data_IF_017332168231
#
_entry.id   IF_017332168231
#
_cell.length_a   1.000
_cell.length_b   1.000
_cell.length_c   1.000
_cell.angle_alpha   90.00
_cell.angle_beta   90.00
_cell.angle_gamma   90.00
#
_symmetry.space_group_name_H-M   'P 1'
#
loop_
_entity.id
_entity.type
_entity.pdbx_description
1 polymer ?
#
# COMPACT_ATOMS: atom_id res chain seq x y z
N UNK A 1 -24.23 -2.63 22.93
CA UNK A 1 -22.97 -1.90 22.28
C UNK A 1 -22.77 -1.91 20.75
N UNK A 2 -22.79 -0.50 20.40
CA UNK A 2 -22.83 -0.76 18.63
C UNK A 2 -21.35 -0.52 17.93
N UNK A 3 -20.89 -1.85 17.31
CA UNK A 3 -19.86 -1.59 17.03
C UNK A 3 -19.08 -1.14 16.14
N UNK A 4 -17.81 -0.40 16.01
CA UNK A 4 -17.11 0.58 15.14
C UNK A 4 -17.36 0.60 13.91
N UNK A 5 -17.44 1.24 12.75
CA UNK A 5 -17.60 1.47 11.45
C UNK A 5 -16.26 1.33 11.19
N UNK A 6 -15.21 0.29 11.02
CA UNK A 6 -13.80 0.11 10.73
C UNK A 6 -14.15 0.34 9.05
N UNK A 7 -15.16 0.13 8.29
CA UNK A 7 -14.66 0.71 6.72
C UNK A 7 -15.14 2.55 6.51
N UNK A 8 -15.27 3.20 7.95
CA UNK A 8 -15.27 4.54 7.47
C UNK A 8 -14.02 5.18 7.02
N UNK A 9 -14.13 6.07 6.10
CA UNK A 9 -12.31 6.36 5.96
C UNK A 9 -12.25 7.90 6.88
N UNK A 10 -11.22 8.04 6.93
CA UNK A 10 -10.66 9.32 7.85
C UNK A 10 -10.87 10.52 7.25
N UNK A 11 -11.14 11.36 8.13
CA UNK A 11 -12.08 12.45 8.04
C UNK A 11 -10.97 13.58 7.09
N UNK A 12 -11.91 14.05 6.10
CA UNK A 12 -10.42 15.43 5.55
C UNK A 12 -10.70 16.89 6.74
N UNK A 13 -9.44 17.04 7.18
CA UNK A 13 -9.61 18.13 7.42
C UNK A 13 -10.19 19.65 7.27
N UNK A 14 -10.48 20.39 8.14
CA UNK A 14 -11.17 21.59 7.94
C UNK A 14 -10.64 22.62 7.33
N UNK A 15 -9.22 22.34 6.80
CA UNK A 15 -8.43 23.33 6.32
C UNK A 15 -8.41 22.83 5.22
N UNK A 16 -9.18 22.14 4.42
CA UNK A 16 -9.25 21.34 3.09
C UNK A 16 -10.38 22.43 2.30
N UNK A 17 -11.30 23.09 3.44
CA UNK A 17 -12.55 23.66 3.00
C UNK A 17 -12.73 24.70 1.88
N UNK A 18 -11.68 25.78 2.36
CA UNK A 18 -11.49 26.90 1.81
C UNK A 18 -11.14 27.00 0.49
N UNK A 19 -10.19 26.14 -0.05
CA UNK A 19 -9.53 25.50 -1.52
C UNK A 19 -10.83 24.89 -1.99
N UNK A 20 -11.34 23.69 -1.13
CA UNK A 20 -12.35 23.22 -2.30
C UNK A 20 -13.32 24.00 -2.61
N UNK A 21 -14.04 24.75 -1.88
CA UNK A 21 -14.95 25.73 -1.76
C UNK A 21 -14.69 26.58 -3.49
N UNK A 22 -13.51 27.36 -2.88
CA UNK A 22 -12.41 28.71 -4.28
C UNK A 22 -12.47 27.51 -5.40
N UNK A 23 -12.13 26.14 -5.42
CA UNK A 23 -12.51 25.38 -6.85
C UNK A 23 -13.68 24.97 -7.47
N UNK A 24 -14.93 25.02 -6.46
CA UNK A 24 -15.86 24.75 -6.96
C UNK A 24 -16.72 26.03 -7.48
N UNK A 25 -16.37 27.34 -7.04
CA UNK A 25 -16.60 28.66 -7.09
C UNK A 25 -16.03 29.09 -8.73
N UNK A 26 -14.56 28.74 -8.96
CA UNK A 26 -13.79 29.10 -10.50
C UNK A 26 -14.17 28.34 -11.09
N UNK A 27 -14.50 26.74 -10.83
CA UNK A 27 -14.53 25.88 -12.03
C UNK A 27 -12.70 25.46 -12.38
N UNK A 28 -12.03 25.81 -11.83
CA UNK A 28 -10.69 25.72 -12.16
C UNK A 28 -10.17 24.26 -11.52
N UNK A 29 -10.80 22.90 -12.63
CA UNK A 29 -10.38 21.71 -11.70
C UNK A 29 -9.58 21.29 -12.24
N UNK A 30 -8.86 21.75 -13.69
CA UNK A 30 -7.73 21.08 -14.74
C UNK A 30 -6.43 21.64 -14.17
N UNK A 31 -6.13 20.67 -14.12
CA UNK A 31 -4.57 20.42 -13.39
C UNK A 31 -3.50 21.59 -14.02
N UNK A 32 -3.64 21.95 -15.16
CA UNK A 32 -3.19 22.64 -16.19
C UNK A 32 -4.09 23.95 -16.49
N UNK A 33 -5.09 24.41 -15.04
CA UNK A 33 -5.79 25.67 -15.43
C UNK A 33 -4.80 26.95 -15.18
N UNK A 34 -5.36 28.14 -15.71
CA UNK A 34 -4.87 29.53 -15.68
C UNK A 34 -4.42 30.10 -14.45
N UNK A 35 -4.81 29.43 -13.10
CA UNK A 35 -3.72 29.75 -12.06
C UNK A 35 -2.71 29.39 -11.89
N UNK A 36 -1.82 30.58 -11.03
CA UNK A 36 -0.76 29.75 -10.88
C UNK A 36 -1.01 29.40 -9.65
N UNK A 37 0.06 27.94 -8.74
CA UNK A 37 0.19 27.84 -7.97
C UNK A 37 -1.10 26.77 -7.31
N UNK A 38 -1.25 25.81 -8.69
CA UNK A 38 -2.70 24.88 -8.89
C UNK A 38 -2.40 23.95 -8.02
N UNK A 39 -3.81 23.98 -7.12
CA UNK A 39 -3.58 22.67 -6.02
C UNK A 39 -2.46 21.69 -6.30
N UNK A 40 -2.77 20.88 -7.28
CA UNK A 40 -1.69 19.44 -7.48
C UNK A 40 -0.29 19.92 -7.91
N UNK A 41 -0.17 20.96 -8.22
CA UNK A 41 1.46 21.69 -7.93
C UNK A 41 1.70 22.04 -6.92
N UNK A 42 0.89 22.46 -6.06
CA UNK A 42 1.56 22.38 -4.11
C UNK A 42 1.45 20.92 -3.43
N UNK A 43 0.73 20.16 -3.96
CA UNK A 43 0.84 18.61 -3.32
C UNK A 43 1.68 18.23 -3.53
N UNK A 44 2.11 18.35 -5.06
CA UNK A 44 3.78 17.50 -5.17
C UNK A 44 4.92 17.93 -5.06
N UNK A 45 5.06 19.70 -4.66
CA UNK A 45 5.88 20.36 -3.71
C UNK A 45 6.20 19.80 -2.32
N UNK A 46 5.06 19.99 -1.67
CA UNK A 46 4.71 19.92 0.04
C UNK A 46 4.87 18.07 -0.25
N UNK A 47 4.85 17.22 -0.80
CA UNK A 47 4.64 15.82 -0.84
C UNK A 47 6.58 15.60 -1.15
N UNK A 48 6.97 15.97 -2.08
CA UNK A 48 8.18 15.92 -2.47
C UNK A 48 9.10 16.44 -0.87
N UNK A 49 9.01 17.47 -0.44
CA UNK A 49 9.48 18.20 0.55
C UNK A 49 8.95 17.11 1.66
N UNK A 50 7.94 16.86 2.29
CA UNK A 50 7.35 15.54 3.24
C UNK A 50 8.35 14.16 3.13
N UNK A 51 8.31 13.56 2.00
CA UNK A 51 9.33 12.67 1.63
C UNK A 51 10.88 12.59 1.70
N UNK A 52 10.95 13.86 1.18
CA UNK A 52 12.40 14.59 1.28
C UNK A 52 12.98 13.61 0.32
N UNK A 53 12.46 13.49 -1.20
CA UNK A 53 13.15 13.70 -2.49
C UNK A 53 12.47 14.74 -2.78
N UNK A 54 13.58 15.00 -4.56
CA UNK A 54 13.09 16.20 -5.21
C UNK A 54 12.14 16.50 -6.13
N UNK A 55 11.52 14.99 -6.39
CA UNK A 55 10.42 15.11 -7.35
C UNK A 55 8.94 13.90 -6.75
N UNK A 56 8.17 14.99 -7.45
CA UNK A 56 6.60 14.14 -7.19
C UNK A 56 6.00 14.21 -8.25
N UNK A 57 5.05 13.35 -8.50
CA UNK A 57 4.16 13.59 -9.85
C UNK A 57 2.65 12.82 -9.24
N UNK A 58 1.47 14.14 -8.81
CA UNK A 58 0.17 13.54 -8.99
C UNK A 58 -0.22 13.21 -9.63
N UNK A 59 -0.73 11.62 -9.84
CA UNK A 59 -2.24 10.71 -10.64
C UNK A 59 -3.02 10.64 -10.29
N UNK A 60 -4.28 10.55 -10.97
CA UNK A 60 -5.05 9.90 -11.37
C UNK A 60 -5.10 8.56 -9.81
N UNK A 61 -4.56 7.79 -9.87
CA UNK A 61 -4.28 6.38 -8.98
C UNK A 61 -3.17 6.22 -8.67
N UNK A 62 -2.80 5.07 -7.92
CA UNK A 62 -1.47 4.17 -7.61
C UNK A 62 -1.51 3.28 -8.88
N UNK A 63 -2.46 2.88 -9.26
CA UNK A 63 -2.05 1.67 -10.43
C UNK A 63 -1.60 2.79 -11.74
N UNK A 64 -1.98 4.01 -11.61
CA UNK A 64 -0.86 4.77 -13.06
C UNK A 64 0.12 5.09 -12.64
N UNK A 65 0.73 5.15 -11.16
CA UNK A 65 2.00 5.46 -10.86
C UNK A 65 2.99 4.31 -11.32
N UNK A 66 2.10 2.80 -10.70
CA UNK A 66 2.87 1.74 -10.84
C UNK A 66 2.99 1.44 -12.37
N UNK A 67 2.09 1.47 -13.21
CA UNK A 67 2.26 1.95 -14.63
C UNK A 67 3.34 2.53 -15.61
N UNK A 68 3.28 4.09 -14.68
CA UNK A 68 3.64 5.06 -15.40
C UNK A 68 5.43 4.91 -15.10
N UNK A 69 5.64 4.15 -13.51
CA UNK A 69 6.90 3.53 -13.19
C UNK A 69 7.85 2.99 -14.48
N UNK A 70 7.45 2.06 -14.50
CA UNK A 70 7.70 0.79 -15.53
C UNK A 70 7.72 1.28 -16.82
N UNK A 71 6.91 2.46 -17.88
CA UNK A 71 6.81 2.90 -19.02
C UNK A 71 7.82 4.26 -18.79
N UNK A 72 8.33 4.98 -17.49
CA UNK A 72 9.35 5.93 -17.41
C UNK A 72 10.83 5.29 -17.26
N UNK A 73 11.08 4.16 -16.41
CA UNK A 73 12.02 3.25 -16.60
C UNK A 73 12.57 2.49 -17.98
N UNK A 74 11.57 2.56 -19.10
CA UNK A 74 12.04 2.36 -20.10
C UNK A 74 11.89 1.19 -19.99
N UNK A 75 11.33 -0.02 -19.74
CA UNK A 75 11.29 -1.53 -19.36
C UNK A 75 10.65 -1.71 -20.52
N UNK A 76 11.19 -2.77 -21.83
CA UNK A 76 10.99 -3.20 -22.82
C UNK A 76 9.69 -4.55 -22.66
N UNK A 77 8.80 -3.90 -23.81
CA UNK A 77 8.00 -5.35 -23.74
C UNK A 77 8.18 -6.33 -23.96
N UNK A 78 7.59 -7.47 -23.43
CA UNK A 78 7.86 -8.98 -22.64
C UNK A 78 9.10 -9.11 -21.94
N UNK A 79 9.62 -7.31 -21.48
CA UNK A 79 10.47 -7.39 -20.12
C UNK A 79 9.69 -8.20 -18.80
N UNK A 80 10.76 -9.38 -17.76
CA UNK A 80 9.75 -10.02 -16.74
C UNK A 80 10.55 -8.66 -15.29
N UNK A 81 9.36 -8.42 -14.88
CA UNK A 81 9.27 -8.06 -13.43
C UNK A 81 9.10 -8.87 -12.18
N UNK A 82 10.06 -8.69 -11.31
CA UNK A 82 9.56 -9.30 -10.04
C UNK A 82 9.18 -9.35 -9.44
N UNK A 83 7.77 -9.81 -8.58
CA UNK A 83 6.88 -8.94 -7.55
C UNK A 83 6.34 -9.94 -6.73
N UNK A 84 6.18 -9.46 -5.65
CA UNK A 84 5.72 -10.66 -4.53
C UNK A 84 4.17 -11.21 -4.71
N UNK A 85 4.04 -12.61 -4.81
CA UNK A 85 2.44 -13.12 -4.50
C UNK A 85 1.77 -12.62 -3.50
N UNK A 86 2.07 -12.03 -2.40
CA UNK A 86 0.80 -11.36 -1.67
C UNK A 86 1.26 -10.04 -1.89
N UNK A 87 0.06 -9.72 -2.85
CA UNK A 87 0.07 -8.24 -3.35
C UNK A 87 -1.37 -7.90 -3.64
N UNK A 88 -1.70 -6.50 -4.36
CA UNK A 88 -3.39 -6.38 -5.08
C UNK A 88 -2.83 -6.25 -6.22
N UNK A 89 -4.17 -7.09 -6.72
CA UNK A 89 -4.33 -6.91 -8.06
C UNK A 89 -3.51 -5.55 -9.19
N UNK A 90 -3.65 -4.87 -9.08
CA UNK A 90 -3.05 -3.40 -9.40
C UNK A 90 -2.14 -3.67 -9.80
N UNK A 91 -1.21 -4.48 -9.48
CA UNK A 91 0.55 -4.37 -9.12
C UNK A 91 0.52 -4.90 -10.13
N UNK A 92 0.47 -6.44 -10.81
CA UNK A 92 0.73 -7.26 -11.84
C UNK A 92 -0.14 -6.99 -12.89
N UNK A 93 -1.15 -6.29 -12.62
CA UNK A 93 -1.89 -5.35 -13.34
C UNK A 93 -1.52 -4.29 -14.48
N UNK A 94 -0.96 -3.69 -13.99
CA UNK A 94 0.27 -2.67 -14.09
C UNK A 94 1.38 -3.04 -14.91
N UNK A 95 2.04 -4.19 -14.71
CA UNK A 95 2.93 -5.28 -15.48
C UNK A 95 2.32 -5.43 -16.66
N UNK A 96 1.25 -6.03 -16.89
CA UNK A 96 0.66 -6.47 -17.86
C UNK A 96 0.37 -5.11 -19.03
N UNK A 97 -0.07 -4.28 -18.13
CA UNK A 97 -0.64 -3.02 -18.83
C UNK A 97 0.95 -2.41 -19.44
N UNK A 98 1.35 -2.65 -19.18
CA UNK A 98 3.13 -2.13 -19.60
C UNK A 98 3.75 -2.52 -20.43
N UNK A 99 2.92 -3.82 -21.20
CA UNK A 99 3.16 -5.14 -21.97
C UNK A 99 4.86 -5.75 -21.58
N UNK A 100 4.73 -5.72 -20.13
CA UNK A 100 5.68 -7.01 -19.48
C UNK A 100 4.93 -7.71 -18.55
N UNK A 101 6.22 -8.79 -18.14
CA UNK A 101 5.58 -10.08 -18.01
C UNK A 101 5.70 -9.81 -16.11
N UNK A 102 5.06 -10.65 -15.10
CA UNK A 102 4.98 -10.79 -13.59
C UNK A 102 5.74 -11.85 -13.74
N UNK A 103 7.04 -11.97 -13.23
CA UNK A 103 7.17 -13.46 -11.85
C UNK A 103 6.67 -13.38 -10.57
N UNK A 104 6.62 -13.78 -10.24
CA UNK A 104 6.25 -14.24 -8.44
C UNK A 104 6.96 -14.59 -8.27
N UNK A 105 7.46 -13.75 -6.97
CA UNK A 105 8.27 -14.15 -5.32
C UNK A 105 7.38 -14.65 -5.09
N UNK A 106 7.68 -16.11 -4.14
CA UNK A 106 6.88 -16.80 -2.81
C UNK A 106 6.84 -15.75 -1.94
N UNK A 107 6.25 -15.69 -0.77
CA UNK A 107 5.63 -14.95 0.51
C UNK A 107 5.49 -15.82 1.65
N UNK A 108 6.65 -15.48 2.32
CA UNK A 108 6.76 -16.08 3.99
C UNK A 108 5.27 -15.76 4.91
N UNK A 109 5.05 -17.00 6.21
CA UNK A 109 4.19 -16.16 6.73
C UNK A 109 4.11 -15.27 7.92
N UNK A 110 4.90 -14.13 7.64
CA UNK A 110 5.41 -13.41 8.33
C UNK A 110 5.16 -11.70 7.29
N UNK A 111 4.55 -12.16 5.83
CA UNK A 111 4.05 -11.24 4.44
C UNK A 111 4.53 -11.03 3.90
N UNK A 112 5.82 -11.22 3.94
CA UNK A 112 6.73 -10.22 3.70
C UNK A 112 7.60 -11.53 2.37
N UNK A 113 8.46 -11.25 1.16
CA UNK A 113 8.43 -11.63 -0.17
C UNK A 113 9.77 -12.72 0.78
N UNK A 114 9.81 -14.08 0.60
CA UNK A 114 10.58 -15.07 0.57
C UNK A 114 12.26 -14.97 -0.13
N UNK A 115 13.37 -14.64 0.45
CA UNK A 115 14.57 -14.39 0.22
C UNK A 115 14.80 -15.31 -0.36
N UNK A 116 15.04 -16.53 0.01
CA UNK A 116 15.93 -17.52 -1.01
C UNK A 116 14.87 -17.82 -2.49
N UNK A 117 13.53 -17.59 -1.98
CA UNK A 117 12.83 -17.63 -3.71
C UNK A 117 13.55 -16.33 -4.69
N UNK A 118 13.41 -15.33 -3.60
CA UNK A 118 13.64 -13.92 -4.70
C UNK A 118 15.11 -14.18 -5.00
N UNK A 119 16.27 -14.74 -4.53
CA UNK A 119 17.35 -15.06 -5.36
C UNK A 119 17.45 -16.06 -6.40
N UNK A 120 17.20 -17.05 -5.97
CA UNK A 120 16.30 -18.21 -7.20
C UNK A 120 16.29 -17.60 -8.10
N UNK A 121 15.15 -16.25 -8.27
CA UNK A 121 14.50 -16.09 -9.62
C UNK A 121 15.06 -14.59 -9.89
N UNK A 122 16.25 -14.00 -9.16
CA UNK A 122 16.84 -12.87 -9.79
C UNK A 122 17.76 -13.24 -11.04
N UNK A 123 17.40 -13.94 -11.75
CA UNK A 123 17.86 -13.67 -13.20
C UNK A 123 18.38 -12.69 -13.77
N UNK A 124 19.08 -12.79 -15.20
CA UNK A 124 19.50 -12.13 -15.49
C UNK A 124 18.35 -11.19 -16.98
N UNK A 125 17.53 -12.26 -16.79
CA UNK A 125 16.10 -11.76 -17.85
C UNK A 125 15.08 -10.72 -17.30
N UNK A 126 15.49 -10.92 -16.06
CA UNK A 126 14.60 -9.71 -14.89
C UNK A 126 14.98 -8.06 -14.84
N UNK A 127 14.20 -7.24 -15.50
CA UNK A 127 14.02 -5.62 -16.23
C UNK A 127 13.62 -5.15 -14.52
N UNK A 128 13.09 -5.68 -14.03
CA UNK A 128 13.06 -4.81 -12.60
C UNK A 128 12.42 -5.70 -11.51
N UNK A 129 12.59 -5.03 -10.45
CA UNK A 129 11.95 -5.70 -9.49
C UNK A 129 11.18 -4.60 -8.70
N UNK A 130 9.46 -4.92 -8.76
CA UNK A 130 8.22 -4.04 -7.84
C UNK A 130 7.92 -4.71 -6.34
N UNK A 131 8.88 -3.84 -5.81
CA UNK A 131 8.14 -4.49 -3.84
C UNK A 131 7.02 -4.17 -3.63
N UNK A 132 6.01 -4.84 -3.35
CA UNK A 132 4.65 -4.58 -2.98
C UNK A 132 4.89 -4.22 -1.63
N UNK A 133 4.98 -3.79 0.04
CA UNK A 133 5.11 -3.61 0.84
C UNK A 133 3.50 -3.74 1.80
N UNK A 134 2.76 -4.54 1.06
CA UNK A 134 1.27 -5.27 1.04
C UNK A 134 0.90 -4.96 2.95
N UNK A 135 0.11 -4.46 2.80
CA UNK A 135 -0.29 -3.79 4.22
C UNK A 135 0.18 -3.72 5.19
N UNK A 136 1.53 -2.76 4.94
CA UNK A 136 2.86 -1.79 5.40
C UNK A 136 3.54 -3.12 6.08
N UNK A 137 3.74 -4.42 5.75
CA UNK A 137 4.92 -5.33 6.11
C UNK A 137 6.20 -5.33 4.95
N UNK A 138 6.77 -4.52 5.23
CA UNK A 138 8.21 -3.85 4.54
C UNK A 138 9.16 -5.48 4.26
N UNK A 139 9.20 -5.76 3.03
CA UNK A 139 10.10 -7.07 2.74
C UNK A 139 11.76 -6.48 3.11
N UNK A 140 12.62 -7.38 3.02
CA UNK A 140 14.22 -7.02 3.44
C UNK A 140 14.55 -6.61 2.29
N UNK A 141 14.57 -4.79 2.55
CA UNK A 141 15.19 -3.83 1.68
C UNK A 141 16.83 -3.93 1.64
N UNK A 142 17.51 -4.01 2.75
CA UNK A 142 19.19 -3.96 2.38
C UNK A 142 19.19 -5.27 1.23
N UNK A 143 19.14 -6.64 1.62
CA UNK A 143 19.10 -7.67 0.89
C UNK A 143 18.57 -7.57 -0.55
N UNK A 144 17.63 -7.17 -0.57
CA UNK A 144 16.83 -6.39 -1.67
C UNK A 144 17.52 -6.03 -2.62
N UNK A 145 18.02 -4.50 -2.39
CA UNK A 145 18.67 -3.22 -2.57
C UNK A 145 20.12 -4.24 -3.18
N UNK A 146 21.11 -4.40 -2.37
CA UNK A 146 22.15 -5.12 -2.26
C UNK A 146 22.26 -6.09 -3.87
N UNK A 147 21.22 -7.00 -3.89
CA UNK A 147 21.57 -7.76 -4.99
C UNK A 147 20.90 -7.44 -6.43
N UNK A 148 19.86 -6.42 -6.33
CA UNK A 148 19.58 -5.12 -7.20
C UNK A 148 20.63 -4.50 -8.03
N UNK A 149 21.35 -4.22 -7.20
CA UNK A 149 22.38 -2.75 -7.52
C UNK A 149 23.71 -3.93 -7.86
N UNK A 150 24.30 -4.71 -7.59
CA UNK A 150 25.08 -5.57 -7.88
C UNK A 150 25.03 -6.55 -9.50
N UNK A 151 23.13 -6.17 -10.08
CA UNK A 151 23.10 -6.52 -11.27
C UNK A 151 22.28 -5.34 -12.15
N UNK A 152 22.14 -4.06 -11.85
CA UNK A 152 21.93 -2.72 -12.05
C UNK A 152 20.44 -3.01 -12.61
N UNK A 153 19.72 -4.01 -11.51
CA UNK A 153 18.19 -4.28 -11.71
C UNK A 153 17.21 -2.70 -11.22
N UNK A 154 16.41 -2.38 -11.57
CA UNK A 154 15.95 -1.15 -10.96
C UNK A 154 14.84 -1.51 -9.81
N UNK A 155 15.12 -0.84 -8.78
CA UNK A 155 13.72 -1.62 -8.08
C UNK A 155 12.70 -0.12 -7.95
N UNK A 156 11.33 -0.91 -7.98
CA UNK A 156 10.17 0.13 -7.69
C UNK A 156 9.79 -0.13 -6.52
N UNK A 157 9.29 0.57 -5.51
CA UNK A 157 8.37 0.42 -4.14
C UNK A 157 7.05 0.69 -4.73
N UNK A 158 5.98 -0.24 -4.49
CA UNK A 158 4.74 -0.20 -4.10
C UNK A 158 4.48 0.36 -2.78
N UNK A 159 4.30 1.64 -2.24
CA UNK A 159 3.98 1.81 -0.70
C UNK A 159 2.28 2.45 -0.92
N UNK A 160 1.53 1.68 -1.71
CA UNK A 160 -0.06 2.05 -1.37
C UNK A 160 -0.13 1.24 0.18
N UNK A 161 0.29 1.10 1.06
CA UNK A 161 0.01 0.91 2.49
C UNK A 161 1.19 1.61 3.46
N UNK A 162 1.84 2.33 2.77
CA UNK A 162 3.46 1.96 3.63
C UNK A 162 3.62 3.48 3.74
N UNK A 163 2.60 4.77 3.47
CA UNK A 163 3.26 5.66 3.53
C UNK A 163 3.76 6.26 5.25
N UNK A 164 4.59 6.66 5.59
CA UNK A 164 5.22 7.15 6.87
C UNK A 164 5.69 5.69 7.58
N UNK A 165 6.07 4.59 6.56
CA UNK A 165 6.95 3.76 7.64
C UNK A 165 8.07 4.10 7.13
N UNK A 166 9.08 3.46 8.11
CA UNK A 166 10.52 3.43 8.02
C UNK A 166 11.24 2.03 8.02
N UNK A 167 12.59 1.78 7.36
CA UNK A 167 13.15 1.25 6.80
C UNK A 167 14.56 1.26 6.90
N UNK A 168 15.46 1.04 8.71
CA UNK A 168 16.56 1.15 9.31
C UNK A 168 16.57 3.45 9.12
N UNK A 169 15.35 3.77 9.49
CA UNK A 169 15.27 5.14 9.66
C UNK A 169 14.57 5.81 8.25
N UNK A 170 14.82 4.89 6.93
CA UNK A 170 14.72 5.86 5.75
C UNK A 170 13.58 5.73 5.84
N UNK A 171 12.50 6.47 5.34
CA UNK A 171 10.91 6.28 4.94
C UNK A 171 10.98 5.22 3.81
N UNK A 172 9.91 4.64 3.77
CA UNK A 172 9.44 3.50 2.48
C UNK A 172 9.06 4.32 1.66
N UNK A 173 9.31 4.40 0.40
CA UNK A 173 9.12 4.62 -0.86
C UNK A 173 10.84 6.04 -1.20
N UNK A 174 11.38 5.50 -0.43
CA UNK A 174 12.97 6.15 -0.83
C UNK A 174 14.05 5.39 -0.87
N UNK A 175 13.85 4.19 -0.87
CA UNK A 175 15.08 3.41 -0.80
C UNK A 175 15.04 2.86 -2.22
N UNK A 176 13.98 2.28 -3.28
CA UNK A 176 13.97 2.28 -4.46
C UNK A 176 14.33 3.44 -5.57
N UNK A 177 14.28 3.19 -7.06
CA UNK A 177 14.50 4.24 -7.76
C UNK A 177 13.44 5.11 -7.70
N UNK A 178 11.82 4.65 -7.88
CA UNK A 178 10.96 5.33 -7.88
C UNK A 178 9.88 4.42 -6.80
N UNK A 179 9.08 5.08 -6.46
CA UNK A 179 8.38 4.40 -5.34
C UNK A 179 6.59 5.18 -5.49
N UNK A 180 5.56 4.45 -5.13
CA UNK A 180 4.42 5.14 -5.97
C UNK A 180 3.26 4.69 -4.65
N UNK A 181 2.39 5.57 -4.69
CA UNK A 181 1.47 5.88 -3.56
C UNK A 181 0.18 5.90 -3.82
N UNK A 182 -1.14 5.93 -3.03
CA UNK A 182 -1.90 5.50 -2.94
C UNK A 182 -2.69 6.68 -2.34
N UNK A 183 -3.94 7.33 -2.54
CA UNK A 183 -4.56 8.59 -2.05
C UNK A 183 -6.60 7.78 -1.67
N UNK A 184 -6.55 6.26 -2.46
CA UNK A 184 -7.70 5.67 -2.30
C UNK A 184 -7.87 5.54 -1.22
N UNK A 185 -9.64 6.03 -0.67
CA UNK A 185 -10.39 6.40 0.23
C UNK A 185 -9.40 5.87 1.53
N UNK A 186 -9.34 4.29 1.38
CA UNK A 186 -8.87 3.70 2.39
C UNK A 186 -7.62 4.00 3.19
N UNK A 187 -7.03 4.49 2.18
CA UNK A 187 -5.53 4.29 2.79
C UNK A 187 -4.80 5.71 3.54
N UNK A 188 -4.25 6.15 4.68
CA UNK A 188 -3.47 6.72 5.52
C UNK A 188 -4.11 8.24 4.87
N UNK A 189 -3.82 8.64 3.82
CA UNK A 189 -4.72 9.53 3.33
C UNK A 189 -5.37 10.08 2.19
N UNK A 190 -6.92 10.34 2.16
CA UNK A 190 -8.43 10.07 1.69
C UNK A 190 -8.22 10.97 0.66
N UNK A 191 -8.42 10.47 -0.70
CA UNK A 191 -8.31 11.54 -1.55
C UNK A 191 -9.11 11.43 -2.53
N UNK A 192 -10.54 9.86 -2.12
CA UNK A 192 -11.43 9.27 -2.94
C UNK A 192 -10.75 8.12 -3.76
N UNK A 193 -10.03 8.96 -4.41
CA UNK A 193 -9.17 8.28 -5.50
C UNK A 193 -7.47 9.06 -6.07
N UNK A 194 -6.57 8.58 -6.28
CA UNK A 194 -5.33 9.62 -6.32
C UNK A 194 -4.12 8.40 -6.29
N UNK A 195 -3.10 9.16 -6.58
CA UNK A 195 -1.56 8.45 -6.24
C UNK A 195 -0.25 9.68 -6.67
N UNK A 196 0.68 9.01 -5.91
CA UNK A 196 1.77 9.57 -6.25
C UNK A 196 2.80 8.71 -6.68
N UNK A 197 3.39 9.25 -7.03
CA UNK A 197 4.90 8.91 -7.94
C UNK A 197 5.97 9.79 -7.51
N UNK A 198 7.05 9.10 -7.11
CA UNK A 198 8.07 9.75 -6.48
C UNK A 198 9.49 9.63 -7.16
N UNK A 199 10.35 10.09 -7.07
CA UNK A 199 11.91 9.74 -7.64
C UNK A 199 13.06 10.74 -7.17
N UNK A 200 14.20 10.55 -7.50
CA UNK A 200 15.21 11.42 -6.80
C UNK A 200 15.85 11.52 -8.60
N UNK A 201 15.74 10.87 -9.91
CA UNK A 201 16.15 10.79 -11.23
C UNK A 201 15.48 11.86 -11.93
N UNK A 202 15.66 13.00 -12.34
CA UNK A 202 15.29 13.84 -13.16
C UNK A 202 15.13 13.47 -14.86
N UNK A 203 15.42 12.32 -15.49
CA UNK A 203 14.98 11.69 -16.64
C UNK A 203 13.56 10.92 -16.18
N UNK A 204 13.76 10.19 -15.32
CA UNK A 204 12.74 10.02 -14.92
C UNK A 204 10.92 10.33 -14.66
N UNK A 205 11.61 11.22 -13.40
CA UNK A 205 10.16 12.21 -13.35
C UNK A 205 9.97 13.13 -14.66
N UNK A 206 10.73 13.43 -15.35
CA UNK A 206 10.52 14.15 -16.81
C UNK A 206 9.93 13.00 -17.76
N UNK A 207 10.11 11.87 -17.84
CA UNK A 207 9.14 11.09 -18.95
C UNK A 207 8.02 10.70 -18.52
N UNK A 208 7.39 10.39 -16.76
CA UNK A 208 6.79 10.00 -15.87
C UNK A 208 5.79 11.30 -16.03
N UNK A 209 6.08 12.62 -16.15
CA UNK A 209 5.27 13.97 -16.63
C UNK A 209 4.86 13.76 -17.76
N UNK A 210 5.53 13.62 -19.00
CA UNK A 210 5.27 13.82 -20.41
C UNK A 210 3.89 12.54 -20.64
N UNK A 211 4.58 11.56 -20.31
CA UNK A 211 3.34 10.68 -19.98
C UNK A 211 2.50 10.54 -19.55
N UNK A 212 2.37 11.58 -18.12
CA UNK A 212 0.78 11.59 -17.61
C UNK A 212 0.18 11.88 -18.15
N UNK A 213 0.72 12.93 -19.40
CA UNK A 213 -0.57 13.56 -20.17
C UNK A 213 -0.28 15.53 -20.20
N UNK A 214 1.39 15.57 -19.73
CA UNK A 214 1.77 17.24 -20.02
C UNK A 214 1.75 17.38 -21.35
N UNK A 215 0.72 17.57 -22.22
CA UNK A 215 0.66 17.81 -23.32
C UNK A 215 1.66 19.00 -23.59
N UNK A 216 1.46 19.64 -25.00
CA UNK A 216 2.03 21.23 -25.58
C UNK A 216 3.06 21.44 -24.25
N UNK A 217 3.18 22.67 -24.39
CA UNK A 217 4.21 23.00 -23.20
C UNK A 217 3.64 23.13 -21.42
N UNK A 218 2.59 22.09 -21.10
CA UNK A 218 2.15 22.35 -19.27
C UNK A 218 3.02 21.69 -18.97
N UNK A 219 4.33 21.11 -19.14
CA UNK A 219 5.22 20.84 -18.50
C UNK A 219 5.97 21.76 -17.78
N UNK A 220 5.82 23.02 -18.11
CA UNK A 220 6.45 24.17 -17.56
C UNK A 220 5.80 24.43 -16.28
N UNK A 221 4.45 23.90 -15.89
CA UNK A 221 3.72 24.37 -14.97
C UNK A 221 4.24 22.79 -13.68
N UNK A 222 5.12 22.18 -14.01
CA UNK A 222 5.86 21.83 -12.84
C UNK A 222 6.89 22.39 -12.26
N UNK A 223 7.06 22.17 -10.75
CA UNK A 223 8.38 22.79 -10.04
C UNK A 223 9.61 22.16 -10.85
N UNK A 224 10.11 21.71 -11.35
CA UNK A 224 11.51 20.77 -11.81
C UNK A 224 12.19 20.92 -13.31
N UNK A 225 13.27 20.24 -13.36
CA UNK A 225 14.38 20.93 -14.48
C UNK A 225 13.87 20.68 -15.96
N UNK A 226 13.47 21.64 -16.79
CA UNK A 226 12.83 22.42 -18.17
C UNK A 226 13.45 21.74 -19.13
N UNK A 227 14.74 21.26 -19.15
CA UNK A 227 15.67 20.86 -20.10
C UNK A 227 15.49 19.71 -20.09
N UNK A 228 15.50 18.96 -19.51
CA UNK A 228 15.36 17.43 -19.73
C UNK A 228 13.64 17.33 -20.30
N UNK A 229 12.60 17.99 -19.70
CA UNK A 229 11.51 17.81 -20.40
C UNK A 229 11.49 18.15 -21.83
N UNK A 230 12.22 19.39 -22.48
CA UNK A 230 12.19 20.12 -23.54
C UNK A 230 13.07 18.49 -24.46
N UNK A 231 13.82 18.07 -23.64
CA UNK A 231 14.04 16.92 -24.74
C UNK A 231 13.31 15.58 -25.19
N UNK A 232 12.60 15.73 -23.72
CA UNK A 232 11.56 13.93 -24.24
C UNK A 232 9.97 14.42 -24.95
N UNK A 233 9.66 15.68 -24.65
CA UNK A 233 8.53 16.54 -25.39
C UNK A 233 8.49 16.21 -26.87
N UNK A 234 7.68 15.67 -27.23
CA UNK A 234 7.13 14.90 -28.42
C UNK A 234 7.67 13.47 -28.77
N UNK A 235 8.72 13.15 -28.31
CA UNK A 235 8.84 11.65 -28.64
C UNK A 235 8.54 10.36 -27.56
N UNK A 236 7.60 10.93 -26.20
CA UNK A 236 6.72 10.07 -25.48
C UNK A 236 5.68 9.94 -25.89
N UNK A 237 4.48 8.80 -26.33
CA UNK A 237 3.21 8.50 -25.91
C UNK A 237 3.10 9.07 -25.07
N UNK A 238 1.07 10.10 -24.95
CA UNK A 238 0.57 10.70 -23.67
C UNK A 238 -0.38 9.69 -23.61
N UNK A 239 -0.51 9.84 -22.04
CA UNK A 239 -1.38 8.82 -21.26
C UNK A 239 -2.44 10.28 -21.07
N UNK A 240 -3.74 9.65 -19.56
CA UNK A 240 -4.39 10.44 -19.78
C UNK A 240 -4.51 9.90 -17.88
N UNK A 241 -3.53 10.74 -17.17
CA UNK A 241 -3.49 9.77 -15.86
C UNK A 241 -2.96 11.06 -14.47
N UNK A 242 -3.80 12.03 -15.18
CA UNK A 242 -3.28 13.58 -14.72
C UNK A 242 -4.96 13.14 -12.94
N UNK A 243 -4.17 13.65 -12.09
CA UNK A 243 -4.48 14.31 -10.72
C UNK A 243 -5.24 15.20 -11.12
N UNK A 244 -6.13 16.11 -10.96
CA UNK A 244 -8.07 17.36 -10.89
C UNK A 244 -7.03 17.91 -9.51
N UNK A 245 -7.29 19.29 -9.61
CA UNK A 245 -7.39 20.17 -8.42
C UNK A 245 -7.68 19.94 -7.24
N UNK A 246 -9.47 19.34 -7.27
CA UNK A 246 -10.31 18.99 -6.38
C UNK A 246 -9.56 18.29 -5.81
N UNK A 247 -9.06 16.94 -6.33
CA UNK A 247 -8.60 15.66 -5.68
C UNK A 247 -7.56 16.43 -4.58
N UNK A 248 -6.75 17.10 -5.46
CA UNK A 248 -5.39 18.09 -4.57
C UNK A 248 -6.02 18.50 -3.45
N UNK A 249 -6.72 19.75 -3.55
CA UNK A 249 -7.23 20.26 -2.53
C UNK A 249 -7.79 19.40 -1.37
N UNK A 250 -8.52 17.87 -1.86
CA UNK A 250 -8.48 16.90 -0.47
C UNK A 250 -7.61 16.64 0.37
N UNK A 251 -6.36 16.11 -0.60
CA UNK A 251 -5.66 15.52 -0.19
C UNK A 251 -4.51 15.92 0.21
N UNK A 252 -4.16 17.22 0.03
CA UNK A 252 -3.39 17.96 0.34
C UNK A 252 -2.55 18.60 2.17
N UNK A 253 -4.29 18.67 2.85
CA UNK A 253 -3.55 19.21 4.15
C UNK A 253 -3.75 18.19 4.99
N UNK A 254 -3.66 16.76 4.54
CA UNK A 254 -3.64 15.56 5.08
C UNK A 254 -1.98 15.37 5.17
N UNK A 255 -1.13 15.85 4.44
CA UNK A 255 -0.05 15.23 4.87
C UNK A 255 0.79 15.24 6.32
N UNK A 256 -0.20 16.87 7.04
CA UNK A 256 0.75 17.17 8.11
C UNK A 256 -0.31 16.01 9.23
N UNK A 257 -1.27 15.54 8.78
CA UNK A 257 -1.96 14.69 9.58
C UNK A 257 -1.47 13.14 10.08
N UNK A 258 -0.43 12.75 8.82
CA UNK A 258 0.24 11.42 8.86
C UNK A 258 0.89 11.11 9.51
N UNK A 259 2.09 11.88 10.51
CA UNK A 259 2.79 11.35 11.84
C UNK A 259 1.63 11.20 13.02
N UNK A 260 0.23 11.81 12.89
CA UNK A 260 -0.42 10.81 14.01
C UNK A 260 -0.86 10.38 13.57
N UNK A 261 -1.37 10.01 12.50
CA UNK A 261 -2.50 8.74 11.96
C UNK A 261 -1.61 7.62 12.37
N UNK A 262 0.12 7.34 12.33
CA UNK A 262 0.89 7.04 11.98
C UNK A 262 1.00 6.38 13.29
N UNK A 263 1.00 7.34 14.29
CA UNK A 263 1.48 7.16 15.57
C UNK A 263 0.30 6.08 16.42
N UNK A 264 -0.79 7.05 16.01
CA UNK A 264 -2.34 5.95 17.08
C UNK A 264 -2.52 5.10 16.10
N UNK A 265 -2.53 4.86 14.78
CA UNK A 265 -2.37 3.60 14.03
C UNK A 265 -1.17 2.32 14.87
N UNK A 266 -0.16 2.73 14.94
CA UNK A 266 1.05 2.00 15.84
C UNK A 266 0.45 1.48 17.18
N UNK A 267 -0.39 2.52 17.69
CA UNK A 267 -0.51 2.30 18.91
C UNK A 267 -1.92 1.57 19.02
N UNK A 268 -2.97 1.26 18.23
CA UNK A 268 -3.76 0.65 18.28
C UNK A 268 -3.53 -0.63 17.85
N UNK A 269 -2.64 -1.08 16.65
CA UNK A 269 -1.64 -2.13 15.99
C UNK A 269 -0.98 -3.31 17.53
N UNK A 270 -0.52 -2.28 18.05
CA UNK A 270 0.27 -2.58 18.98
C UNK A 270 -0.36 -3.25 20.31
N UNK A 271 -1.56 -2.46 20.41
CA UNK A 271 -2.91 -2.95 21.53
C UNK A 271 -3.30 -4.23 21.22
N UNK A 272 -4.23 -4.52 20.20
CA UNK A 272 -4.31 -5.41 19.39
C UNK A 272 -4.26 -6.67 19.37
N UNK A 273 -2.86 -6.44 18.83
CA UNK A 273 -1.46 -7.75 18.64
C UNK A 273 -0.98 -8.20 19.68
N UNK A 274 -1.02 -7.36 21.19
CA UNK A 274 -0.54 -8.36 22.29
C UNK A 274 -2.11 -8.79 23.11
N UNK A 275 -3.40 -8.51 22.73
CA UNK A 275 -4.06 -9.55 23.07
C UNK A 275 -4.65 -10.56 22.22
N UNK A 276 -3.94 -10.45 20.88
CA UNK A 276 -4.36 -11.73 19.84
C UNK A 276 -3.23 -12.69 20.67
N UNK A 277 -1.72 -12.27 20.39
CA UNK A 277 -0.79 -12.72 20.42
C UNK A 277 -0.61 -14.33 22.25
N UNK A 278 -1.58 -13.30 22.80
CA UNK A 278 -2.20 -14.15 24.17
C UNK A 278 -2.61 -15.17 23.67
N UNK A 279 -3.23 -15.45 22.67
CA UNK A 279 -4.04 -16.64 22.58
C UNK A 279 -3.03 -17.47 21.59
N UNK A 280 -3.03 -19.29 21.87
CA UNK A 280 -2.49 -19.97 21.44
C UNK A 280 -2.88 -20.29 19.93
N UNK A 281 -3.90 -19.75 19.18
CA UNK A 281 -4.73 -19.52 18.02
C UNK A 281 -4.52 -18.50 17.23
N UNK A 282 -3.65 -17.89 17.66
CA UNK A 282 -3.40 -16.62 16.71
C UNK A 282 -1.93 -16.32 16.85
N UNK A 283 -1.50 -15.05 15.80
CA UNK A 283 0.10 -14.95 15.57
C UNK A 283 -0.36 -13.85 15.01
N UNK A 284 0.01 -12.89 15.64
CA UNK A 284 0.64 -11.51 14.75
C UNK A 284 1.99 -11.57 14.58
N UNK A 285 2.71 -11.58 13.27
CA UNK A 285 4.23 -11.64 12.93
C UNK A 285 4.78 -10.25 13.50
N UNK A 286 5.81 -10.29 14.31
CA UNK A 286 6.34 -9.29 14.77
C UNK A 286 7.11 -8.50 13.45
N UNK A 287 7.51 -7.09 13.41
CA UNK A 287 8.32 -6.29 12.39
C UNK A 287 9.26 -7.02 12.51
N UNK A 288 10.21 -6.80 11.33
CA UNK A 288 11.80 -7.07 10.98
C UNK A 288 12.74 -5.58 12.20
N UNK A 289 13.84 -5.91 12.68
CA UNK A 289 14.34 -5.39 13.22
C UNK A 289 14.40 -3.85 12.76
N UNK A 290 14.83 -3.71 11.47
CA UNK A 290 14.99 -2.67 10.65
C UNK A 290 13.59 -1.59 10.53
N UNK A 291 12.44 -2.25 10.57
CA UNK A 291 10.96 -1.92 10.36
C UNK A 291 10.34 -0.94 11.24
N UNK A 292 9.94 -0.25 10.93
CA UNK A 292 9.02 1.04 11.92
C UNK A 292 7.74 1.21 10.86
N UNK A 293 6.55 0.90 11.02
CA UNK A 293 5.64 -0.10 10.57
C UNK A 293 4.65 1.74 10.85
N UNK A 294 3.82 1.76 9.81
CA UNK A 294 2.35 2.63 9.61
C UNK A 294 1.27 1.85 9.60
N UNK A 295 0.98 1.02 10.41
CA UNK A 295 -0.06 0.24 10.10
C UNK A 295 -1.56 0.80 10.36
N UNK A 296 -2.62 0.56 9.08
CA UNK A 296 -3.82 1.05 9.26
C UNK A 296 -5.34 0.06 9.62
N UNK A 297 -4.90 -1.47 9.55
CA UNK A 297 -5.14 -2.44 9.72
C UNK A 297 -4.05 -3.69 10.49
N UNK A 298 -4.83 -4.78 11.26
CA UNK A 298 -3.91 -5.69 11.41
C UNK A 298 -4.10 -6.99 10.62
N UNK A 299 -3.03 -7.73 10.35
CA UNK A 299 -2.58 -9.21 9.48
C UNK A 299 -2.44 -9.78 11.30
N UNK A 300 -3.09 -11.39 10.99
CA UNK A 300 -2.28 -12.56 11.66
C UNK A 300 -2.59 -13.57 11.01
N UNK A 301 -2.15 -14.56 11.20
CA UNK A 301 -2.16 -15.92 11.28
C UNK A 301 -3.02 -16.72 12.20
N UNK A 302 -3.95 -17.78 11.85
CA UNK A 302 -4.25 -19.06 12.34
C UNK A 302 -2.89 -19.71 12.08
N UNK A 303 -2.86 -19.90 13.98
CA UNK A 303 -1.96 -20.78 14.65
C UNK A 303 -2.24 -22.13 15.13
N UNK A 304 -1.21 -23.07 14.88
CA UNK A 304 -1.84 -24.84 15.19
C UNK A 304 -2.42 -25.44 13.88
N UNK A 305 -2.94 -26.54 13.93
CA UNK A 305 -3.78 -27.45 12.93
C UNK A 305 -5.14 -26.30 13.20
N UNK A 306 -5.45 -26.21 12.16
CA UNK A 306 -6.91 -25.67 11.56
C UNK A 306 -7.30 -26.39 10.28
N UNK A 307 -8.30 -26.86 9.96
CA UNK A 307 -8.84 -27.31 8.55
C UNK A 307 -9.87 -25.57 8.23
N UNK A 308 -9.71 -26.43 6.51
CA UNK A 308 -10.32 -24.96 6.18
C UNK A 308 -12.26 -24.74 6.60
N UNK A 309 -12.91 -26.14 6.89
CA UNK A 309 -14.03 -25.52 7.87
C UNK A 309 -13.96 -25.03 9.07
N UNK A 310 -12.97 -25.36 10.04
CA UNK A 310 -12.77 -24.49 10.69
C UNK A 310 -12.52 -23.01 10.76
N UNK A 311 -11.56 -22.72 9.99
CA UNK A 311 -11.16 -21.40 9.32
C UNK A 311 -12.32 -20.71 8.77
N UNK A 312 -13.06 -21.06 8.43
CA UNK A 312 -14.67 -20.44 7.54
C UNK A 312 -15.33 -20.51 9.14
N UNK A 313 -15.71 -20.92 9.62
CA UNK A 313 -16.71 -21.31 11.04
C UNK A 313 -15.83 -19.88 11.75
N UNK A 314 -14.24 -19.65 12.04
CA UNK A 314 -14.57 -18.67 12.93
C UNK A 314 -14.39 -17.01 12.40
N UNK A 315 -13.92 -17.28 10.80
CA UNK A 315 -14.66 -16.32 10.04
C UNK A 315 -16.22 -15.44 10.31
N UNK A 316 -16.80 -16.71 9.86
CA UNK A 316 -18.51 -16.31 10.18
C UNK A 316 -18.92 -16.01 11.60
N UNK A 317 -17.87 -16.93 12.93
CA UNK A 317 -18.11 -16.14 14.00
C UNK A 317 -17.50 -14.85 14.47
N UNK A 318 -16.60 -14.39 13.81
CA UNK A 318 -16.04 -13.53 14.04
C UNK A 318 -16.74 -11.83 13.22
N UNK A 319 -17.30 -12.03 12.08
CA UNK A 319 -18.60 -11.54 11.53
C UNK A 319 -19.51 -11.17 12.17
N UNK A 320 -19.84 -12.35 12.50
CA UNK A 320 -21.38 -12.68 12.99
C UNK A 320 -21.38 -11.81 14.42
N UNK A 321 -20.10 -11.56 14.97
CA UNK A 321 -20.40 -10.82 16.34
C UNK A 321 -19.64 -9.07 15.95
N UNK A 322 -19.97 -8.90 15.01
CA UNK A 322 -19.56 -7.48 14.43
C UNK A 322 -18.39 -7.10 13.72
N UNK A 323 -17.20 -8.06 13.85
CA UNK A 323 -16.01 -7.97 12.91
C UNK A 323 -15.55 -7.72 11.32
N UNK A 324 -15.48 -6.90 10.55
CA UNK A 324 -15.20 -6.87 9.64
C UNK A 324 -13.90 -8.07 9.60
N UNK A 325 -13.57 -8.70 9.64
CA UNK A 325 -12.53 -10.11 9.25
C UNK A 325 -12.42 -10.57 7.63
N UNK A 326 -11.26 -10.42 7.28
CA UNK A 326 -11.27 -11.33 6.44
C UNK A 326 -9.99 -12.57 6.32
N UNK A 327 -10.41 -13.33 6.01
CA UNK A 327 -8.84 -14.75 5.25
C UNK A 327 -8.86 -14.87 3.99
N UNK A 328 -8.12 -14.15 3.16
CA UNK A 328 -7.33 -13.62 2.53
C UNK A 328 -7.59 -14.83 1.41
N UNK A 329 -6.95 -16.22 1.61
CA UNK A 329 -7.05 -17.24 0.95
C UNK A 329 -8.88 -17.86 0.71
N UNK A 330 -9.28 -17.47 1.59
CA UNK A 330 -10.67 -18.61 1.70
C UNK A 330 -11.89 -17.18 0.74
N UNK A 331 -11.47 -16.37 0.16
CA UNK A 331 -12.72 -15.75 -0.83
C UNK A 331 -12.38 -15.94 -2.12
N UNK A 332 -13.67 -16.23 -2.69
CA UNK A 332 -13.02 -16.90 -4.31
C UNK A 332 -12.96 -15.83 -5.17
N UNK A 333 -13.14 -14.44 -4.77
CA UNK A 333 -12.60 -12.74 -5.49
C UNK A 333 -11.56 -12.28 -4.97
N UNK A 334 -10.88 -12.85 -3.62
CA UNK A 334 -9.98 -12.18 -3.58
C UNK A 334 -9.09 -11.43 -4.26
N UNK A 335 -8.94 -10.41 -4.68
CA UNK A 335 -8.08 -9.72 -5.52
C UNK A 335 -6.30 -9.71 -5.46
N UNK A 336 -6.28 -10.17 -3.49
CA UNK A 336 -5.14 -10.61 -3.59
C UNK A 336 -4.53 -12.13 -2.96
N UNK A 337 -5.11 -13.02 -3.47
CA UNK A 337 -4.87 -14.30 -3.44
C UNK A 337 -4.37 -14.37 -5.27
N UNK A 338 -3.48 -14.64 -5.61
CA UNK A 338 -2.45 -14.70 -6.81
C UNK A 338 -2.98 -15.54 -8.16
N UNK A 339 -4.03 -16.79 -7.22
CA UNK A 339 -4.51 -18.06 -7.57
C UNK A 339 -6.24 -16.98 -8.56
N UNK A 340 -6.22 -15.94 -8.43
CA UNK A 340 -7.61 -15.46 -8.92
C UNK A 340 -7.14 -14.46 -9.88
N UNK A 341 -5.49 -14.26 -10.35
CA UNK A 341 -5.18 -13.49 -11.30
C UNK A 341 -4.89 -14.06 -12.93
N UNK A 342 -6.26 -14.63 -13.25
CA UNK A 342 -6.26 -15.50 -14.82
C UNK A 342 -5.74 -14.51 -16.06
N UNK A 343 -5.56 -13.33 -15.77
CA UNK A 343 -4.50 -12.06 -16.92
C UNK A 343 -3.06 -11.94 -16.82
N UNK A 344 -2.48 -13.28 -15.67
CA UNK A 344 -1.01 -13.88 -15.86
C UNK A 344 -0.67 -15.26 -16.53
N UNK A 345 0.33 -15.36 -17.11
CA UNK A 345 0.74 -16.83 -17.04
C UNK A 345 1.03 -17.58 -15.94
N UNK A 346 1.61 -19.08 -16.64
CA UNK A 346 1.82 -19.56 -15.67
C UNK A 346 2.75 -19.30 -14.76
N UNK A 347 3.04 -19.60 -13.26
CA UNK A 347 3.54 -19.34 -12.01
C UNK A 347 4.62 -20.49 -12.01
N UNK A 348 5.68 -20.47 -10.66
CA UNK A 348 5.94 -21.21 -10.31
C UNK A 348 5.28 -21.91 -8.69
N UNK A 349 5.94 -22.97 -8.86
CA UNK A 349 5.56 -23.27 -7.12
C UNK A 349 5.70 -21.89 -6.22
N UNK A 350 4.01 -21.81 -5.76
CA UNK A 350 4.26 -20.80 -4.76
C UNK A 350 3.34 -21.23 -3.44
N UNK A 351 3.49 -22.62 -2.91
CA UNK A 351 3.20 -23.31 -1.56
C UNK A 351 3.25 -22.57 -0.54
N UNK A 352 4.57 -22.06 -0.78
CA UNK A 352 4.65 -21.28 0.85
C UNK A 352 3.24 -19.73 0.62
N UNK A 353 3.12 -19.28 -0.18
CA UNK A 353 1.98 -18.41 -0.41
C UNK A 353 1.00 -18.43 -0.17
N UNK A 354 0.56 -19.75 -0.60
CA UNK A 354 -0.87 -20.37 -0.62
C UNK A 354 -1.46 -21.04 0.92
N UNK A 355 -0.35 -21.33 1.10
CA UNK A 355 -0.43 -21.88 2.87
C UNK A 355 -1.04 -20.70 3.70
N UNK A 356 0.00 -19.60 3.55
CA UNK A 356 -0.30 -18.26 4.57
C UNK A 356 -1.26 -17.91 4.26
N UNK A 357 -1.79 -17.60 2.76
CA UNK A 357 -3.05 -16.91 2.76
C UNK A 357 -4.36 -17.70 3.20
N UNK A 358 -4.09 -19.08 2.88
CA UNK A 358 -5.58 -19.71 3.42
C UNK A 358 -5.95 -19.49 5.11
N UNK A 359 -4.64 -19.15 5.92
CA UNK A 359 -4.81 -18.83 7.08
C UNK A 359 -4.40 -17.28 7.76
N UNK A 360 -3.81 -16.73 6.50
CA UNK A 360 -3.52 -15.00 6.79
C UNK A 360 -5.33 -14.31 7.10
N UNK A 361 -5.29 -13.65 8.32
CA UNK A 361 -6.10 -12.60 8.74
C UNK A 361 -6.05 -11.52 8.48
N UNK A 362 -6.89 -10.31 7.92
CA UNK A 362 -7.31 -8.69 7.79
C UNK A 362 -8.31 -8.52 8.83
N UNK A 363 -7.84 -7.48 9.46
CA UNK A 363 -8.68 -6.62 10.01
C UNK A 363 -8.62 -4.98 10.11
N UNK A 364 -9.05 -4.04 9.73
CA UNK A 364 -9.18 -2.82 9.46
C UNK A 364 -8.86 -2.50 10.71
N UNK A 365 -7.58 -1.19 11.14
CA UNK A 365 -7.93 -0.77 12.53
C UNK A 365 -7.28 0.59 12.25
N UNK A 366 -8.07 1.68 11.59
CA UNK A 366 -7.66 2.99 11.40
C UNK A 366 -7.49 3.85 12.63
N UNK A 367 -6.61 4.80 12.44
CA UNK A 367 -5.91 5.68 13.40
C UNK A 367 -7.09 6.58 14.43
N UNK A 368 -8.43 6.40 13.82
CA UNK A 368 -9.83 7.45 14.50
C UNK A 368 -10.32 6.31 16.05
N UNK A 369 -9.49 4.85 15.66
CA UNK A 369 -10.52 3.75 16.76
C UNK A 369 -10.31 4.45 18.11
N UNK A 370 -11.66 4.65 18.85
CA UNK A 370 -11.35 4.70 20.61
C UNK A 370 -10.36 3.33 21.12
N UNK A 371 -10.57 2.98 22.28
CA UNK A 371 -9.65 2.35 22.71
C UNK A 371 -10.79 0.99 22.93
N UNK A 372 -12.01 1.62 23.36
CA UNK A 372 -13.28 0.84 23.51
C UNK A 372 -13.42 0.25 22.48
N UNK A 373 -13.33 0.26 21.31
CA UNK A 373 -13.55 0.06 19.68
C UNK A 373 -12.23 -0.76 19.58
N UNK A 374 -11.25 -0.90 19.62
CA UNK A 374 -10.50 -1.84 20.31
C UNK A 374 -10.58 -3.37 21.04
N UNK A 375 -10.56 -3.08 22.01
CA UNK A 375 -11.00 -4.16 23.11
C UNK A 375 -12.68 -4.81 22.72
N UNK A 376 -13.33 -3.84 22.00
CA UNK A 376 -15.00 -4.74 21.50
C UNK A 376 -14.11 -5.52 20.19
N UNK A 377 -12.98 -5.21 19.29
CA UNK A 377 -12.42 -5.88 18.12
C UNK A 377 -12.07 -7.18 18.82
N UNK A 378 -11.06 -7.07 19.70
CA UNK A 378 -10.25 -7.90 19.88
C UNK A 378 -10.96 -9.07 20.84
N UNK A 379 -11.91 -8.30 21.56
CA UNK A 379 -13.19 -9.47 22.01
C UNK A 379 -13.72 -10.18 21.61
N UNK A 380 -13.88 -9.75 20.36
CA UNK A 380 -14.89 -10.23 19.39
C UNK A 380 -14.21 -11.62 18.90
N UNK A 381 -12.96 -11.25 18.61
CA UNK A 381 -11.98 -12.00 17.83
C UNK A 381 -11.71 -13.14 18.42
N UNK A 382 -11.14 -13.14 19.95
CA UNK A 382 -11.02 -14.29 20.86
C UNK A 382 -11.89 -15.49 21.37
N UNK A 383 -13.47 -14.76 21.19
CA UNK A 383 -14.76 -15.17 21.39
C UNK A 383 -15.00 -15.90 20.22
N UNK A 384 -14.53 -15.75 18.91
CA UNK A 384 -14.90 -16.82 17.58
C UNK A 384 -13.99 -17.44 17.89
N UNK A 385 -12.86 -17.51 17.85
CA UNK A 385 -11.22 -18.53 18.19
C UNK A 385 -12.24 -19.60 19.47
N UNK A 386 -13.22 -19.13 20.77
CA UNK A 386 -13.28 -20.24 21.36
C UNK A 386 -14.60 -20.96 20.75
N UNK A 387 -15.32 -20.51 20.01
CA UNK A 387 -16.25 -21.01 19.38
C UNK A 387 -16.15 -22.06 18.42
N UNK A 388 -14.79 -21.65 17.82
CA UNK A 388 -14.35 -22.94 16.74
C UNK A 388 -13.34 -23.94 17.42
N UNK A 389 -12.84 -23.68 18.56
CA UNK A 389 -11.59 -24.40 19.31
C UNK A 389 -12.08 -24.87 20.80
N UNK A 390 -13.11 -25.08 20.97
CA UNK A 390 -13.76 -25.00 22.45
C UNK A 390 -12.99 -24.42 23.88
N UNK A 391 -12.22 -24.37 24.00
CA UNK A 391 -10.89 -23.74 24.72
C UNK A 391 -11.22 -22.24 25.27
N UNK A 392 -11.63 -22.08 26.59
CA UNK A 392 -12.41 -20.67 26.97
C UNK A 392 -10.20 -20.59 27.07
N UNK A 393 -9.90 -19.24 26.56
CA UNK A 393 -8.47 -18.88 26.60
C UNK A 393 -8.21 -17.96 27.75
N UNK A 394 -7.45 -17.39 28.56
CA UNK A 394 -6.90 -16.55 29.52
C UNK A 394 -7.09 -15.57 29.17
N UNK A 395 -6.98 -14.84 28.26
CA UNK A 395 -7.38 -13.49 27.48
C UNK A 395 -8.50 -12.60 28.21
N UNK A 396 -9.56 -13.60 28.04
CA UNK A 396 -11.13 -13.16 28.85
C UNK A 396 -10.61 -12.86 30.02
N UNK A 397 -9.08 -12.66 30.84
CA UNK A 397 -9.31 -12.83 32.42
C UNK A 397 -8.54 -11.14 32.51
N UNK A 398 -7.67 -11.08 31.00
CA UNK A 398 -7.34 -9.48 31.09
C UNK A 398 -7.97 -8.74 30.82
N UNK A 399 -9.39 -8.56 30.00
CA UNK A 399 -10.12 -7.36 30.37
C UNK A 399 -10.59 -6.96 31.46
N UNK A 400 -11.60 -8.42 32.10
CA UNK A 400 -12.26 -8.34 33.20
C UNK A 400 -11.50 -8.00 34.64
N UNK A 401 -10.32 -8.00 34.58
CA UNK A 401 -9.42 -7.49 35.23
C UNK A 401 -9.19 -5.71 35.37
N UNK A 402 -9.44 -5.26 34.79
CA UNK A 402 -9.72 -3.30 34.64
C UNK A 402 -11.08 -2.79 34.86
N UNK A 403 -11.99 -3.90 34.62
CA UNK A 403 -13.02 -3.16 34.79
C UNK A 403 -13.56 -3.39 36.23
N UNK A 404 -12.49 -3.86 37.06
CA UNK A 404 -12.78 -4.24 38.92
C UNK A 404 -11.75 -3.16 39.38
#
# INVERSE_FOLDING_TARGET
>A
MVFPNVEDAEPIPEAARSEIDALLRSGDLFRYGPAAGAPVAKLESEFAEFMGVPFALAVNSCSSALFLSLKALGIPAGGKVLIPAFTFAAVPSAIVHAGCEPVLVDVADNYRMDMEDFRAKLSGDIKAVMVSHMRGHASDMDTIMTLCDERNIPVIEDAAHSLGALWSGKKIGTIGKIACFSFQSFKLMNGGEGGMLITSDPDIIARAIIMSGAYEYNWKKHPVAHERFAYWQNKLPLYNMRMNNLSAAVVRPQIQEVPRRVRDGLANHDYVARILNASAWLRVPAPLHQESRAPDSIQFNLQGLWTDEEARAFLKSANDKGVALQIFGLGDDNARAFWNWNFIGPQSDLSSTRAMLMRACDVRLPARLAKDDLDLIATALIAAVEDVKGVRSEARNWCARKSA
#
